data_IF_020134158187
#
_entry.id   IF_020134158187
#
_cell.length_a   1.000
_cell.length_b   1.000
_cell.length_c   1.000
_cell.angle_alpha   90.00
_cell.angle_beta   90.00
_cell.angle_gamma   90.00
#
_symmetry.space_group_name_H-M   'P 1'
#
loop_
_entity.id
_entity.type
_entity.pdbx_description
1 polymer ?
#
# COMPACT_ATOMS: atom_id res chain seq x y z
N UNK A 1 -14.71 7.20 9.35
CA UNK A 1 -13.87 5.31 9.70
C UNK A 1 -13.67 5.33 8.51
N UNK A 2 -14.24 5.37 7.34
CA UNK A 2 -13.81 4.52 6.44
C UNK A 2 -12.10 5.69 5.40
N UNK A 3 -13.02 6.34 5.33
CA UNK A 3 -11.99 7.78 4.90
C UNK A 3 -10.73 7.95 6.04
N UNK A 4 -10.99 7.64 6.99
CA UNK A 4 -9.67 7.67 7.78
C UNK A 4 -9.13 6.55 7.90
N UNK A 5 -9.18 5.26 7.65
CA UNK A 5 -8.52 3.98 7.19
C UNK A 5 -7.98 4.05 6.17
N UNK A 6 -8.49 4.70 5.34
CA UNK A 6 -7.34 4.92 3.93
C UNK A 6 -6.88 6.02 3.46
N UNK A 7 -7.03 7.34 4.67
CA UNK A 7 -5.76 8.21 5.12
C UNK A 7 -4.47 7.45 5.91
N UNK A 8 -4.79 6.55 6.75
CA UNK A 8 -4.03 6.00 7.56
C UNK A 8 -3.16 5.03 6.54
N UNK A 9 -3.38 4.09 6.16
CA UNK A 9 -3.12 3.29 4.85
C UNK A 9 -1.95 4.15 3.95
N UNK A 10 -2.84 5.15 3.63
CA UNK A 10 -1.49 6.14 2.63
C UNK A 10 -0.36 6.78 3.29
N UNK A 11 -0.90 7.12 4.29
CA UNK A 11 0.42 7.79 5.58
C UNK A 11 1.38 6.78 5.51
N UNK A 12 0.85 5.54 5.85
CA UNK A 12 1.71 4.54 6.23
C UNK A 12 3.00 3.98 5.20
N UNK A 13 2.22 3.72 3.86
CA UNK A 13 3.03 3.69 2.64
C UNK A 13 3.94 4.69 2.06
N UNK A 14 3.40 6.15 2.28
CA UNK A 14 4.45 7.13 2.58
C UNK A 14 5.06 7.25 3.00
N UNK A 15 5.33 6.51 4.15
CA UNK A 15 6.48 6.50 5.23
C UNK A 15 7.21 4.95 5.06
N UNK A 16 7.04 4.35 3.80
CA UNK A 16 7.51 3.12 3.87
C UNK A 16 7.55 2.24 5.07
N UNK A 17 6.53 2.04 5.85
CA UNK A 17 6.11 1.09 6.56
C UNK A 17 5.31 0.21 6.73
N UNK A 18 5.16 -1.20 6.91
CA UNK A 18 4.25 -2.36 6.93
C UNK A 18 3.19 -1.51 8.17
N UNK A 19 2.00 -2.46 8.56
CA UNK A 19 1.33 -2.55 9.24
C UNK A 19 1.54 -2.05 11.16
N UNK A 20 2.46 -3.42 10.97
CA UNK A 20 3.04 -3.40 12.51
C UNK A 20 4.11 -2.24 12.37
N UNK A 21 4.24 -1.01 11.97
CA UNK A 21 5.70 -0.15 11.74
C UNK A 21 6.80 -0.24 10.94
N UNK A 22 7.17 -1.69 10.61
CA UNK A 22 8.50 -2.30 10.57
C UNK A 22 8.63 -1.85 8.77
N UNK A 23 9.87 -1.16 9.04
CA UNK A 23 10.21 -0.35 7.33
C UNK A 23 10.12 -1.42 6.29
N UNK A 24 9.71 -0.84 5.14
CA UNK A 24 9.94 -1.89 3.90
C UNK A 24 11.39 -2.36 3.45
N UNK A 25 11.39 -3.24 2.65
CA UNK A 25 12.71 -3.91 2.90
C UNK A 25 13.40 -2.78 1.53
N UNK A 26 14.47 -2.54 1.01
CA UNK A 26 15.11 -1.36 0.24
C UNK A 26 15.00 -1.86 -1.02
N UNK A 27 14.63 -0.79 -1.88
CA UNK A 27 14.20 -1.01 -2.66
C UNK A 27 15.48 -1.15 -3.65
N UNK A 28 16.18 -1.95 -4.42
CA UNK A 28 17.02 -2.35 -5.30
C UNK A 28 17.23 -1.46 -6.58
N UNK A 29 18.47 -0.64 -6.48
CA UNK A 29 19.51 0.31 -7.08
C UNK A 29 19.34 -0.04 -8.56
N UNK A 30 18.23 0.60 -9.21
CA UNK A 30 18.83 0.33 -10.93
C UNK A 30 20.11 0.79 -11.00
N UNK A 31 20.94 -0.14 -11.94
CA UNK A 31 22.47 0.40 -12.69
C UNK A 31 22.56 1.46 -12.78
N UNK A 32 23.30 2.61 -12.95
CA UNK A 32 23.74 4.15 -13.49
C UNK A 32 23.88 3.51 -14.90
N UNK A 33 23.44 3.69 -15.69
CA UNK A 33 24.12 4.19 -17.09
C UNK A 33 23.66 5.69 -17.32
N UNK A 34 25.09 6.37 -17.61
CA UNK A 34 25.85 7.68 -17.32
C UNK A 34 24.70 7.94 -18.10
N UNK A 35 23.72 9.11 -18.21
CA UNK A 35 23.33 10.25 -19.35
C UNK A 35 21.83 10.67 -19.41
N UNK A 36 21.24 10.34 -18.02
CA UNK A 36 19.80 11.34 -17.95
C UNK A 36 19.40 11.79 -16.60
N UNK A 37 19.52 13.13 -16.91
CA UNK A 37 19.02 14.15 -15.84
C UNK A 37 17.98 13.53 -15.34
N UNK A 38 17.25 13.69 -13.90
CA UNK A 38 16.53 13.41 -13.33
C UNK A 38 16.33 11.53 -12.85
N UNK A 39 17.56 10.65 -13.31
CA UNK A 39 17.40 9.39 -13.19
C UNK A 39 17.60 8.90 -11.94
N UNK A 40 18.52 9.62 -10.96
CA UNK A 40 19.05 9.47 -9.78
C UNK A 40 17.80 9.55 -8.47
N UNK A 41 16.90 10.72 -9.25
CA UNK A 41 15.76 10.88 -8.23
C UNK A 41 14.61 10.46 -8.22
N UNK A 42 14.07 9.87 -9.93
CA UNK A 42 13.57 8.68 -9.62
C UNK A 42 14.36 7.31 -8.89
N UNK A 43 15.45 6.94 -9.00
CA UNK A 43 15.34 5.70 -7.99
C UNK A 43 15.62 5.95 -6.91
N UNK A 44 16.00 7.38 -6.27
CA UNK A 44 15.43 7.21 -4.53
C UNK A 44 13.93 7.77 -4.39
N UNK A 45 13.18 7.50 -5.20
CA UNK A 45 11.86 7.70 -5.19
C UNK A 45 11.33 6.91 -4.08
N UNK A 46 10.61 7.08 -2.96
CA UNK A 46 9.66 6.19 -2.40
C UNK A 46 8.86 5.13 -3.55
N UNK A 47 8.89 3.64 -2.52
CA UNK A 47 8.11 2.58 -3.78
C UNK A 47 6.53 3.27 -3.26
N UNK A 48 5.39 2.84 -4.34
CA UNK A 48 4.31 3.09 -3.93
C UNK A 48 3.82 4.47 -3.86
N UNK A 49 4.25 5.26 -4.52
CA UNK A 49 3.79 6.78 -4.07
C UNK A 49 2.45 6.70 -5.16
N UNK A 50 2.65 6.40 -6.36
CA UNK A 50 1.37 6.10 -7.26
C UNK A 50 0.18 6.09 -6.75
N UNK A 51 0.34 4.25 -6.14
CA UNK A 51 -0.38 3.72 -6.05
C UNK A 51 -1.45 3.60 -4.59
N UNK A 52 -0.70 5.02 -3.44
CA UNK A 52 -1.31 5.59 -2.25
C UNK A 52 -2.30 6.33 -2.40
N UNK A 53 -2.39 6.88 -3.94
CA UNK A 53 -3.46 8.48 -3.92
C UNK A 53 -4.53 7.62 -4.10
N UNK A 54 -5.64 8.67 -3.71
CA UNK A 54 -7.06 8.19 -4.11
C UNK A 54 -7.94 7.55 -5.26
N UNK A 55 -6.51 7.57 -6.16
CA UNK A 55 -7.64 6.98 -7.49
C UNK A 55 -7.51 5.81 -7.60
N UNK A 56 -6.01 5.31 -6.90
CA UNK A 56 -5.79 4.02 -6.80
C UNK A 56 -6.43 2.89 -5.18
N UNK A 57 -6.49 3.23 -4.25
CA UNK A 57 -6.52 3.04 -2.97
C UNK A 57 -7.69 3.90 -2.96
N UNK A 58 -9.16 2.73 -3.01
CA UNK A 58 -10.58 3.41 -3.26
C UNK A 58 -10.74 2.76 -1.99
N UNK A 59 -11.87 3.86 -1.32
CA UNK A 59 -12.92 3.39 -0.44
C UNK A 59 -14.29 2.76 -1.28
N UNK A 60 -15.16 1.53 -0.84
CA UNK A 60 -16.20 1.10 -1.54
C UNK A 60 -16.99 1.18 -0.21
N UNK A 61 -17.79 1.05 -0.05
CA UNK A 61 -19.00 1.01 1.09
C UNK A 61 -20.30 0.61 0.23
N UNK A 62 -21.38 -0.34 0.90
CA UNK A 62 -22.35 -0.63 0.72
C UNK A 62 -23.03 -0.75 1.96
N UNK A 63 -24.86 -1.42 1.87
CA UNK A 63 -25.15 -1.33 3.27
C UNK A 63 -24.80 -1.85 4.48
N UNK A 64 -24.18 -2.88 4.21
CA UNK A 64 -23.69 -4.01 5.00
C UNK A 64 -22.05 -4.00 5.28
N UNK A 65 -21.18 -3.55 4.10
CA UNK A 65 -19.76 -3.25 4.89
C UNK A 65 -19.15 -2.78 3.91
N UNK A 66 -17.83 -2.11 4.73
CA UNK A 66 -17.08 -1.18 4.17
C UNK A 66 -15.37 -1.38 3.64
N UNK A 67 -15.32 -1.69 2.39
CA UNK A 67 -14.20 -2.05 1.89
C UNK A 67 -13.04 -1.22 1.50
N UNK A 68 -12.07 -1.03 2.15
CA UNK A 68 -10.31 0.10 1.67
C UNK A 68 -9.66 -0.85 0.71
N UNK A 69 -9.49 -0.75 0.18
CA UNK A 69 -8.08 -1.54 -1.06
C UNK A 69 -8.05 -0.87 -2.30
N UNK A 70 -7.35 -1.71 -2.70
CA UNK A 70 -6.70 -1.62 -4.62
C UNK A 70 -7.50 -2.21 -5.35
N UNK A 71 -7.81 -2.14 -6.52
CA UNK A 71 -8.86 -2.70 -7.23
C UNK A 71 -8.28 -2.83 -8.74
N UNK A 72 -8.47 -4.24 -9.73
CA UNK A 72 -7.99 -4.15 -10.91
C UNK A 72 -6.65 -4.77 -10.91
N UNK A 73 -5.96 -3.87 -11.99
CA UNK A 73 -4.27 -4.33 -11.70
C UNK A 73 -3.36 -4.19 -10.65
N UNK A 74 -3.64 -2.83 -9.99
CA UNK A 74 -3.65 -2.60 -9.03
C UNK A 74 -3.04 -3.49 -7.74
N UNK A 75 -4.62 -4.11 -7.61
CA UNK A 75 -4.64 -5.57 -6.49
C UNK A 75 -3.77 -6.19 -6.50
N UNK A 76 -3.37 -6.37 -7.80
CA UNK A 76 -2.39 -7.50 -8.57
C UNK A 76 -1.06 -7.42 -7.74
N UNK A 77 -1.05 -5.93 -8.09
CA UNK A 77 0.76 -5.50 -7.98
C UNK A 77 1.08 -5.38 -6.86
N UNK A 78 -0.43 -4.74 -5.76
CA UNK A 78 -0.11 -4.91 -4.24
C UNK A 78 -0.67 -6.17 -3.77
N UNK A 79 -1.02 -6.83 -3.98
CA UNK A 79 -1.04 -8.33 -3.51
C UNK A 79 0.27 -9.18 -3.92
N UNK A 80 0.85 -8.78 -5.25
CA UNK A 80 2.64 -9.05 -4.90
C UNK A 80 3.50 -9.01 -4.02
N UNK A 81 3.02 -7.72 -4.01
CA UNK A 81 4.38 -7.27 -2.70
C UNK A 81 3.72 -7.79 -1.24
N UNK A 82 2.45 -8.02 -0.74
CA UNK A 82 1.87 -7.73 0.08
C UNK A 82 2.32 -9.08 0.77
N UNK A 83 2.56 -10.02 0.04
CA UNK A 83 2.69 -11.63 0.40
C UNK A 83 4.06 -12.05 -0.20
N UNK A 84 4.63 -11.12 -0.73
CA UNK A 84 6.23 -11.40 -1.82
C UNK A 84 6.31 -12.64 -2.79
N UNK A 85 5.22 -11.77 -3.24
CA UNK A 85 4.98 -13.20 -4.48
C UNK A 85 5.96 -13.34 -5.71
N UNK A 86 5.56 -13.83 -6.67
CA UNK A 86 6.62 -14.17 -7.93
C UNK A 86 5.59 -13.39 -8.97
N UNK A 87 6.52 -12.82 -9.44
CA UNK A 87 5.70 -12.16 -10.56
C UNK A 87 6.23 -11.57 -12.16
N UNK A 88 6.14 -11.76 -13.01
CA UNK A 88 7.21 -11.79 -14.63
C UNK A 88 6.94 -9.97 -14.65
N UNK A 89 8.56 -9.92 -15.06
CA UNK A 89 9.14 -8.86 -14.75
C UNK A 89 8.60 -7.75 -16.60
N UNK A 90 7.93 -8.53 -17.31
CA UNK A 90 7.71 -8.42 -18.75
C UNK A 90 6.74 -9.43 -19.21
N UNK A 91 6.01 -9.47 -20.31
CA UNK A 91 4.67 -10.10 -20.61
C UNK A 91 5.90 -11.79 -20.91
N UNK A 92 6.68 -11.55 -21.53
CA UNK A 92 7.36 -12.98 -21.69
C UNK A 92 8.89 -13.07 -20.93
N UNK A 93 8.75 -11.88 -20.03
CA UNK A 93 10.80 -11.68 -19.19
C UNK A 93 9.92 -12.91 -18.31
N UNK A 94 11.18 -12.78 -17.33
CA UNK A 94 11.92 -13.13 -16.48
C UNK A 94 10.95 -13.40 -15.10
N UNK A 95 10.49 -14.53 -14.27
CA UNK A 95 9.96 -14.37 -12.83
C UNK A 95 11.10 -13.50 -12.02
N UNK A 96 10.61 -12.84 -11.21
CA UNK A 96 11.20 -12.15 -9.74
C UNK A 96 10.29 -12.76 -8.60
N UNK A 97 11.32 -13.03 -7.64
CA UNK A 97 9.86 -13.08 -6.26
C UNK A 97 10.86 -11.87 -6.02
N UNK A 98 9.61 -11.16 -4.97
CA UNK A 98 9.19 -9.84 -4.48
C UNK A 98 9.57 -10.00 -3.23
N UNK A 99 10.15 -9.29 -2.57
CA UNK A 99 10.50 -9.08 -1.09
C UNK A 99 9.26 -8.41 -0.56
N UNK A 100 8.60 -9.41 0.45
CA UNK A 100 7.69 -8.85 1.11
C UNK A 100 7.01 -7.60 2.10
N UNK A 101 6.31 -6.58 1.33
CA UNK A 101 5.88 -5.10 1.83
C UNK A 101 4.24 -5.14 1.94
N UNK A 102 4.18 -5.43 3.46
CA UNK A 102 2.99 -5.16 3.82
C UNK A 102 1.97 -3.73 3.13
N UNK A 103 1.21 -4.01 2.51
CA UNK A 103 0.46 -2.34 1.91
C UNK A 103 -0.59 -2.23 2.50
N UNK A 104 -1.56 -3.64 2.63
CA UNK A 104 -2.50 -3.11 3.34
C UNK A 104 -1.98 -4.06 4.81
N UNK A 105 -3.43 -3.50 5.93
CA UNK A 105 -3.32 -4.52 7.13
C UNK A 105 -4.05 -3.54 8.23
N UNK A 106 -4.73 -3.86 8.82
CA UNK A 106 -5.20 -3.26 10.86
C UNK A 106 -3.85 -2.65 11.61
N UNK A 107 -3.34 -1.74 11.57
CA UNK A 107 -2.50 -1.12 12.05
C UNK A 107 -3.01 -1.11 13.92
N UNK A 108 -2.17 -0.71 14.78
CA UNK A 108 -2.68 -0.36 16.03
C UNK A 108 -3.94 0.79 15.66
N UNK A 109 -3.25 2.10 15.48
CA UNK A 109 -4.22 3.17 15.32
C UNK A 109 -5.51 3.04 14.72
N UNK A 110 -5.42 2.35 13.11
CA UNK A 110 -6.62 1.53 12.75
C UNK A 110 -7.24 0.94 13.67
N UNK A 111 -7.04 0.14 13.98
CA UNK A 111 -7.53 -1.05 15.77
C UNK A 111 -8.32 -0.28 16.35
N UNK A 112 -8.01 1.25 17.18
CA UNK A 112 -8.35 2.45 18.12
C UNK A 112 -9.30 2.87 17.49
N UNK A 113 -8.82 3.27 15.90
CA UNK A 113 -10.41 4.43 14.79
C UNK A 113 -11.18 2.92 14.79
N UNK A 114 -11.43 2.26 14.99
CA UNK A 114 -12.67 1.14 14.54
C UNK A 114 -13.24 0.85 16.22
N UNK A 115 -12.47 0.52 17.09
CA UNK A 115 -13.27 0.55 18.16
C UNK A 115 -14.02 1.64 18.63
N UNK A 116 -13.15 2.43 18.73
CA UNK A 116 -13.87 4.41 19.17
C UNK A 116 -14.87 4.15 18.21
N UNK A 117 -14.92 3.48 16.81
CA UNK A 117 -16.19 4.01 15.92
C UNK A 117 -17.32 3.42 16.36
N UNK A 118 -16.85 2.01 16.37
CA UNK A 118 -17.90 1.10 16.58
C UNK A 118 -18.65 1.54 18.24
N UNK A 119 -18.16 1.87 19.12
CA UNK A 119 -18.58 2.14 20.63
C UNK A 119 -19.33 3.47 20.49
N UNK A 120 -19.20 4.33 19.96
CA UNK A 120 -19.61 5.71 19.28
C UNK A 120 -21.14 5.59 18.74
N UNK A 121 -21.49 4.17 17.77
CA UNK A 121 -22.34 3.93 17.30
C UNK A 121 -23.36 3.23 18.26
N UNK A 122 -22.54 1.87 19.16
CA UNK A 122 -23.82 1.48 20.02
C UNK A 122 -23.88 2.39 21.41
N UNK A 123 -23.19 3.57 21.62
CA UNK A 123 -24.05 4.54 22.63
C UNK A 123 -24.99 5.74 21.99
N UNK A 124 -25.03 5.37 20.94
CA UNK A 124 -26.13 6.65 19.60
C UNK A 124 -27.60 5.96 19.41
N UNK A 125 -27.28 4.51 19.31
CA UNK A 125 -28.58 3.79 19.35
C UNK A 125 -29.35 3.28 20.63
#
# INVERSE_FOLDING_TARGET
MAIDLRRGQAQRIKAQQGPDGAAYPARKRRKEFKGKKGRIKRQKAAMFAKIRTVKHLKVKATGDQIEVGFFGWVARVAHVHQFGRQDRLSKKGPLYKYPERPLMGVSEPDRTLIRESLLRHMEKN
#
